data_IF_804616458034
#
_entry.id   IF_804616458034
#
_cell.length_a   1.000
_cell.length_b   1.000
_cell.length_c   1.000
_cell.angle_alpha   90.00
_cell.angle_beta   90.00
_cell.angle_gamma   90.00
#
_symmetry.space_group_name_H-M   'P 1'
#
loop_
_entity.id
_entity.type
_entity.pdbx_description
1 polymer ?
#
# COMPACT_ATOMS: atom_id res chain seq x y z
N UNK A 1 -25.80 12.47 -6.26
CA UNK A 1 -25.51 11.67 -4.53
C UNK A 1 -24.10 11.44 -4.22
N UNK A 2 -23.38 10.72 -5.10
CA UNK A 2 -22.33 10.11 -5.23
C UNK A 2 -21.13 11.15 -5.57
N UNK A 3 -21.82 11.87 -6.91
CA UNK A 3 -21.07 12.40 -7.40
C UNK A 3 -20.83 14.18 -6.63
N UNK A 4 -22.40 14.09 -5.96
CA UNK A 4 -21.91 15.47 -5.28
C UNK A 4 -21.31 15.45 -3.66
N UNK A 5 -21.43 14.32 -3.60
CA UNK A 5 -20.27 13.92 -2.54
C UNK A 5 -18.76 13.98 -2.76
N UNK A 6 -18.62 13.74 -4.09
CA UNK A 6 -16.95 13.27 -4.24
C UNK A 6 -16.68 14.69 -4.93
N UNK A 7 -17.52 15.38 -5.56
CA UNK A 7 -17.05 16.78 -6.04
C UNK A 7 -16.51 17.86 -5.46
N UNK A 8 -17.09 18.14 -4.27
CA UNK A 8 -15.64 18.99 -3.43
C UNK A 8 -14.60 18.51 -3.13
N UNK A 9 -13.90 17.11 -3.83
CA UNK A 9 -12.79 16.76 -3.15
C UNK A 9 -11.75 16.70 -4.53
N UNK A 10 -12.59 17.38 -5.78
CA UNK A 10 -11.58 16.56 -7.49
C UNK A 10 -10.43 17.90 -7.24
N UNK A 11 -10.58 18.65 -7.14
CA UNK A 11 -9.51 19.51 -6.82
C UNK A 11 -8.36 19.44 -6.08
N UNK A 12 -8.80 18.27 -5.00
CA UNK A 12 -7.46 18.17 -4.07
C UNK A 12 -7.07 16.66 -4.42
N UNK A 13 -8.01 15.86 -4.54
CA UNK A 13 -7.14 14.40 -5.53
C UNK A 13 -6.67 14.87 -6.77
N UNK A 14 -6.55 15.76 -7.51
CA UNK A 14 -5.89 16.20 -8.96
C UNK A 14 -4.54 16.91 -8.19
N UNK A 15 -4.59 17.62 -7.38
CA UNK A 15 -3.54 18.29 -6.62
C UNK A 15 -2.35 17.02 -6.11
N UNK A 16 -2.72 16.58 -5.63
CA UNK A 16 -2.15 15.22 -4.63
C UNK A 16 -1.56 14.20 -6.19
N UNK A 17 -2.12 14.11 -6.90
CA UNK A 17 -1.68 13.49 -8.03
C UNK A 17 -0.87 14.15 -8.93
N UNK A 18 -1.18 15.29 -9.41
CA UNK A 18 0.21 16.57 -10.06
C UNK A 18 1.09 16.64 -9.11
N UNK A 19 0.94 16.61 -7.35
CA UNK A 19 2.09 16.31 -6.71
C UNK A 19 3.06 14.93 -6.88
N UNK A 20 2.50 14.00 -6.36
CA UNK A 20 3.03 13.30 -6.46
C UNK A 20 4.01 12.36 -7.45
N UNK A 21 3.28 12.89 -8.91
CA UNK A 21 3.94 12.87 -10.27
C UNK A 21 5.27 13.62 -10.26
N UNK A 22 4.82 14.90 -9.72
CA UNK A 22 6.26 16.19 -9.91
C UNK A 22 7.73 15.52 -8.81
N UNK A 23 6.79 14.70 -7.67
CA UNK A 23 7.93 14.22 -6.96
C UNK A 23 8.36 12.90 -7.23
N UNK A 24 8.14 12.22 -8.34
CA UNK A 24 8.12 11.13 -8.48
C UNK A 24 9.33 11.73 -9.61
N UNK A 25 9.15 12.47 -10.57
CA UNK A 25 10.22 13.15 -11.50
C UNK A 25 11.64 13.80 -10.90
N UNK A 26 11.08 14.16 -9.63
CA UNK A 26 11.97 14.57 -8.88
C UNK A 26 13.44 13.41 -8.28
N UNK A 27 12.24 12.65 -7.74
CA UNK A 27 13.17 11.45 -7.10
C UNK A 27 14.03 10.47 -8.50
N UNK A 28 13.14 10.25 -9.76
CA UNK A 28 14.23 9.69 -10.55
C UNK A 28 15.03 10.58 -11.47
N UNK A 29 15.61 11.85 -11.02
CA UNK A 29 16.69 12.51 -11.46
C UNK A 29 17.62 12.27 -10.12
N UNK A 30 17.82 11.98 -8.96
CA UNK A 30 18.67 11.36 -8.09
C UNK A 30 19.61 10.31 -8.64
N UNK A 31 21.17 10.38 -8.10
CA UNK A 31 21.90 9.88 -8.61
C UNK A 31 21.59 8.17 -7.80
N UNK A 32 21.80 7.16 -9.06
CA UNK A 32 21.25 5.51 -8.57
C UNK A 32 20.05 5.50 -8.86
N UNK A 33 19.27 6.54 -8.86
CA UNK A 33 17.38 6.23 -8.80
C UNK A 33 17.05 5.09 -9.72
N UNK A 34 17.96 4.79 -10.61
CA UNK A 34 17.57 4.04 -12.50
C UNK A 34 18.00 2.45 -12.16
N UNK A 35 18.55 1.99 -10.83
CA UNK A 35 18.68 0.64 -10.10
C UNK A 35 17.18 0.30 -10.26
N UNK A 36 17.72 -1.00 -10.65
CA UNK A 36 16.45 -1.71 -10.55
C UNK A 36 16.09 -3.10 -9.92
N UNK A 37 15.01 -3.20 -9.04
CA UNK A 37 14.89 -4.51 -8.33
C UNK A 37 13.17 -5.36 -8.92
N UNK A 38 13.43 -6.37 -8.93
CA UNK A 38 12.24 -7.20 -9.72
C UNK A 38 11.22 -6.14 -10.94
N UNK A 39 12.21 -5.32 -11.85
CA UNK A 39 11.91 -4.59 -13.13
C UNK A 39 11.29 -3.11 -12.63
N UNK A 40 11.55 -3.03 -11.14
CA UNK A 40 10.64 -1.83 -10.93
C UNK A 40 11.93 -0.73 -10.53
N UNK A 41 12.21 0.32 -10.91
CA UNK A 41 12.82 1.62 -10.31
C UNK A 41 13.41 1.52 -8.86
N UNK A 42 14.01 1.36 -7.95
CA UNK A 42 14.89 1.26 -6.73
C UNK A 42 14.15 2.27 -6.14
N UNK A 43 14.32 3.46 -6.74
CA UNK A 43 13.37 4.97 -5.85
C UNK A 43 12.21 4.55 -5.20
N UNK A 44 10.93 4.21 -6.29
CA UNK A 44 9.91 3.95 -6.41
C UNK A 44 9.41 3.10 -4.79
N UNK A 45 10.26 2.21 -4.20
CA UNK A 45 10.28 1.57 -2.67
C UNK A 45 10.50 2.54 -2.04
N UNK A 46 11.83 3.09 -2.08
CA UNK A 46 11.88 4.12 -0.96
C UNK A 46 10.75 5.42 -0.77
N UNK A 47 10.40 5.48 -1.59
CA UNK A 47 9.21 6.80 -1.64
C UNK A 47 8.13 5.76 -0.95
N UNK A 48 7.68 4.91 -1.68
CA UNK A 48 6.64 4.34 -0.93
C UNK A 48 6.87 3.99 0.43
N UNK A 49 7.79 3.66 0.95
CA UNK A 49 8.35 3.24 2.62
C UNK A 49 8.22 4.71 2.84
N UNK A 50 8.32 5.84 3.03
CA UNK A 50 8.43 7.11 3.36
C UNK A 50 7.34 7.17 3.65
N UNK A 51 6.15 6.69 2.49
CA UNK A 51 4.69 7.46 2.93
C UNK A 51 4.19 6.22 3.87
N UNK A 52 4.94 4.94 4.17
CA UNK A 52 4.04 4.16 4.49
C UNK A 52 4.37 4.57 6.00
N UNK A 53 5.80 4.43 6.15
CA UNK A 53 6.40 4.78 7.41
C UNK A 53 6.17 6.25 8.02
N UNK A 54 6.01 7.35 7.28
CA UNK A 54 6.09 8.78 7.83
C UNK A 54 4.53 9.33 7.44
N UNK A 55 4.07 9.60 6.42
CA UNK A 55 3.14 10.03 5.89
C UNK A 55 1.69 9.63 6.86
N UNK A 56 1.40 8.90 6.34
CA UNK A 56 0.62 7.84 6.57
C UNK A 56 -0.28 7.86 7.72
N UNK A 57 1.18 6.89 8.76
CA UNK A 57 0.82 7.22 9.71
C UNK A 57 0.91 8.56 10.94
N UNK A 58 1.95 9.52 10.21
CA UNK A 58 1.68 11.14 10.50
C UNK A 58 0.22 11.79 10.69
N UNK A 59 0.05 11.70 9.59
CA UNK A 59 -1.59 12.32 8.88
C UNK A 59 -2.78 11.41 9.90
N UNK A 60 -2.68 10.29 10.01
CA UNK A 60 -3.94 9.34 10.74
C UNK A 60 -3.72 9.92 11.97
N UNK A 61 -2.48 9.81 12.67
CA UNK A 61 -2.56 10.13 14.49
C UNK A 61 -2.85 12.04 14.54
N UNK A 62 -2.11 13.11 13.39
CA UNK A 62 -2.80 14.36 13.70
C UNK A 62 -4.36 14.38 13.56
N UNK A 63 -5.02 13.85 12.42
CA UNK A 63 -6.38 13.21 12.49
C UNK A 63 -6.75 12.76 13.86
N UNK A 64 -6.71 11.84 14.57
CA UNK A 64 -6.74 11.65 16.11
C UNK A 64 -6.62 12.23 16.76
N UNK A 65 -5.84 13.00 17.09
CA UNK A 65 -5.06 14.56 17.39
C UNK A 65 -6.02 15.33 17.58
N UNK A 66 -6.61 15.55 16.58
CA UNK A 66 -7.13 16.94 16.23
C UNK A 66 -8.94 16.67 16.79
N UNK A 67 -9.10 15.52 17.19
CA UNK A 67 -9.89 15.15 17.94
C UNK A 67 -9.99 14.96 20.06
N UNK A 68 -8.91 15.50 20.12
CA UNK A 68 -8.46 15.59 21.72
C UNK A 68 -8.50 14.17 21.82
N UNK A 69 -8.16 13.36 20.69
CA UNK A 69 -8.42 11.50 21.05
C UNK A 69 -9.45 10.93 21.56
N UNK A 70 -10.85 11.40 20.71
CA UNK A 70 -11.73 10.81 21.05
C UNK A 70 -12.44 10.14 20.25
N UNK A 71 -12.09 8.70 21.14
CA UNK A 71 -12.60 7.37 20.72
C UNK A 71 -13.44 7.09 19.27
N UNK A 72 -14.58 7.93 19.71
CA UNK A 72 -15.98 7.91 18.69
C UNK A 72 -15.12 8.30 17.27
N UNK A 73 -14.35 9.15 17.18
CA UNK A 73 -13.92 9.24 16.02
C UNK A 73 -14.00 8.12 14.95
N UNK A 74 -13.10 6.74 15.72
CA UNK A 74 -13.56 5.76 14.88
C UNK A 74 -14.73 5.28 14.26
N UNK A 75 -15.66 5.62 14.84
CA UNK A 75 -17.15 5.60 14.20
C UNK A 75 -17.75 6.63 13.27
N UNK A 76 -17.48 7.49 13.38
CA UNK A 76 -17.52 8.79 12.80
C UNK A 76 -17.86 8.47 11.30
N UNK A 77 -18.81 9.33 10.54
CA UNK A 77 -18.64 9.68 9.75
C UNK A 77 -18.60 11.08 8.89
N UNK A 78 -18.76 12.11 7.79
CA UNK A 78 -18.34 13.27 7.09
C UNK A 78 -18.90 13.89 7.66
N UNK A 79 -19.88 13.84 8.14
CA UNK A 79 -20.89 14.48 8.83
C UNK A 79 -21.74 15.43 8.03
N UNK A 80 -22.20 16.53 8.10
CA UNK A 80 -23.02 17.58 7.20
C UNK A 80 -21.82 18.81 6.63
N UNK A 81 -20.84 18.65 7.23
CA UNK A 81 -19.88 19.61 6.81
C UNK A 81 -18.42 18.70 6.31
N UNK A 82 -18.60 17.85 5.12
CA UNK A 82 -17.09 17.29 4.63
C UNK A 82 -16.08 18.20 4.51
N UNK A 83 -15.96 19.50 3.89
CA UNK A 83 -15.27 20.25 3.61
C UNK A 83 -15.05 21.00 4.70
N UNK A 84 -15.85 20.98 6.11
CA UNK A 84 -14.92 22.16 7.34
C UNK A 84 -13.50 21.40 8.04
N UNK A 85 -13.09 22.41 8.71
CA UNK A 85 -11.91 22.38 9.21
C UNK A 85 -11.57 20.96 9.93
N UNK A 86 -12.50 20.26 11.18
CA UNK A 86 -12.42 19.21 11.30
C UNK A 86 -12.53 17.78 10.99
N UNK A 87 -12.37 18.04 9.42
CA UNK A 87 -12.40 16.56 8.59
C UNK A 87 -11.02 17.16 7.35
N UNK A 88 -10.14 18.02 7.86
CA UNK A 88 -9.19 18.20 6.92
C UNK A 88 -8.27 17.59 6.59
N UNK A 89 -7.84 16.69 7.71
CA UNK A 89 -6.91 15.83 8.13
C UNK A 89 -6.96 14.15 7.39
N UNK A 90 -8.17 14.27 7.64
CA UNK A 90 -9.03 13.00 6.90
C UNK A 90 -9.24 13.09 5.71
N UNK A 91 -9.65 14.39 4.60
CA UNK A 91 -9.05 14.66 3.53
C UNK A 91 -7.96 14.60 2.94
N UNK A 92 -6.77 14.92 3.83
CA UNK A 92 -5.01 15.52 3.41
C UNK A 92 -4.61 13.68 3.14
N UNK A 93 -5.20 12.70 4.36
CA UNK A 93 -4.53 11.53 4.41
C UNK A 93 -5.18 10.54 2.83
N UNK A 94 -7.04 10.82 2.56
CA UNK A 94 -7.26 10.21 1.40
C UNK A 94 -6.57 10.67 -0.28
N UNK A 95 -6.64 12.31 -0.14
CA UNK A 95 -5.55 12.99 -1.02
C UNK A 95 -4.22 12.34 -1.32
N UNK A 96 -3.37 12.03 0.09
CA UNK A 96 -2.46 11.49 -0.09
C UNK A 96 -2.41 9.91 -0.75
N UNK A 97 -2.98 9.51 -0.07
CA UNK A 97 -3.17 8.27 -0.77
C UNK A 97 -3.49 7.85 -2.23
N UNK A 98 -4.51 8.56 -2.26
CA UNK A 98 -5.02 8.69 -3.82
C UNK A 98 -3.55 9.09 -4.63
N UNK A 99 -3.48 10.10 -4.65
CA UNK A 99 -2.37 10.97 -5.39
C UNK A 99 -1.21 9.67 -5.59
N UNK A 100 -0.66 9.29 -4.10
CA UNK A 100 0.73 8.20 -4.57
C UNK A 100 0.19 7.02 -5.53
N UNK A 101 -1.54 6.37 -5.35
CA UNK A 101 -1.51 5.07 -6.15
C UNK A 101 -1.43 5.57 -7.65
N UNK A 102 -2.50 6.86 -7.95
CA UNK A 102 -2.38 7.15 -9.24
C UNK A 102 -1.24 6.99 -10.14
N UNK A 103 -0.04 7.79 -9.03
CA UNK A 103 1.36 7.76 -10.03
C UNK A 103 1.70 6.41 -10.42
N UNK A 104 1.44 5.39 -9.38
CA UNK A 104 1.28 4.00 -9.76
C UNK A 104 0.94 3.17 -11.16
N UNK A 105 -0.62 3.36 -10.71
CA UNK A 105 -1.07 2.92 -12.01
C UNK A 105 -0.41 3.25 -13.45
N UNK A 106 0.32 4.59 -13.61
CA UNK A 106 0.60 4.86 -14.70
C UNK A 106 2.09 4.32 -14.74
N UNK A 107 2.86 4.16 -13.82
CA UNK A 107 4.22 3.38 -13.58
C UNK A 107 3.78 1.90 -14.21
N UNK A 108 3.12 0.74 -13.52
CA UNK A 108 2.60 -0.09 -13.44
C UNK A 108 2.08 -0.62 -14.37
N UNK A 109 1.49 0.37 -15.06
CA UNK A 109 0.00 -0.39 -15.81
C UNK A 109 -0.08 -1.64 -16.77
N UNK A 110 1.07 -2.54 -16.82
CA UNK A 110 1.22 -3.37 -17.48
C UNK A 110 1.64 -4.53 -16.45
N UNK A 111 1.64 -4.67 -15.29
CA UNK A 111 1.44 -5.59 -14.39
C UNK A 111 -0.02 -5.56 -13.47
N UNK A 112 -0.76 -6.72 -14.62
CA UNK A 112 -2.23 -6.93 -14.01
C UNK A 112 -2.56 -7.06 -12.41
N UNK A 113 -1.86 -7.45 -11.53
CA UNK A 113 -2.00 -8.13 -10.07
C UNK A 113 -1.86 -6.82 -9.37
N UNK A 114 -0.98 -5.75 -9.77
CA UNK A 114 -0.65 -4.46 -9.38
C UNK A 114 -1.92 -3.50 -9.53
N UNK A 115 -2.18 -3.51 -10.76
CA UNK A 115 -2.63 -2.79 -11.58
C UNK A 115 -4.61 -3.04 -10.97
N UNK A 116 -4.68 -3.97 -10.78
CA UNK A 116 -5.88 -4.63 -9.95
C UNK A 116 -6.14 -4.09 -8.54
N UNK A 117 -4.81 -4.52 -7.69
CA UNK A 117 -4.54 -3.88 -6.44
C UNK A 117 -4.75 -2.83 -6.06
N UNK A 118 -4.06 -1.44 -7.03
CA UNK A 118 -3.75 -0.30 -7.05
C UNK A 118 -5.63 0.06 -7.51
N UNK A 119 -6.13 -0.07 -8.77
CA UNK A 119 -7.46 0.12 -9.12
C UNK A 119 -8.57 0.37 -8.23
N UNK A 120 -8.62 -1.18 -7.35
CA UNK A 120 -9.74 -1.26 -6.35
C UNK A 120 -9.17 -0.45 -4.89
N UNK A 121 -7.94 -0.56 -4.52
CA UNK A 121 -7.65 0.53 -3.68
C UNK A 121 -8.38 1.93 -4.00
N UNK A 122 -7.61 2.80 -5.24
CA UNK A 122 -8.41 3.66 -5.42
C UNK A 122 -9.70 3.94 -5.73
N UNK A 123 -10.76 3.02 -6.08
CA UNK A 123 -12.01 3.07 -6.08
C UNK A 123 -12.64 2.89 -4.69
N UNK A 124 -11.96 2.63 -3.77
CA UNK A 124 -11.92 2.32 -2.35
C UNK A 124 -12.33 3.87 -1.71
N UNK A 125 -11.02 4.33 -1.99
CA UNK A 125 -10.59 5.59 -1.33
C UNK A 125 -11.86 6.26 -1.96
N UNK A 126 -12.29 6.38 -3.22
CA UNK A 126 -13.30 6.87 -4.03
C UNK A 126 -14.71 7.38 -3.43
N UNK A 127 -15.07 6.26 -2.62
CA UNK A 127 -16.48 5.57 -2.19
C UNK A 127 -16.06 5.64 -1.06
N UNK A 128 -15.25 5.61 -0.24
CA UNK A 128 -14.74 6.25 1.04
C UNK A 128 -15.49 7.33 1.36
N UNK A 129 -15.11 8.71 0.41
CA UNK A 129 -15.64 9.92 1.00
C UNK A 129 -17.90 9.99 0.55
N UNK A 130 -18.17 8.54 0.40
CA UNK A 130 -19.49 8.89 0.63
C UNK A 130 -20.28 7.60 2.13
N UNK A 131 -19.12 7.18 2.42
CA UNK A 131 -19.16 6.38 3.85
C UNK A 131 -20.09 7.31 4.90
N UNK A 132 -21.65 6.83 5.72
CA UNK A 132 -21.86 7.05 6.77
C UNK A 132 -20.90 7.25 8.31
N UNK A 133 -20.21 5.82 7.84
CA UNK A 133 -19.68 5.88 9.16
C UNK A 133 -18.29 4.80 9.52
N UNK A 134 -17.52 5.05 10.09
CA UNK A 134 -15.68 4.50 10.05
C UNK A 134 -14.76 5.15 9.97
N UNK A 135 -14.91 6.83 9.56
CA UNK A 135 -13.70 7.45 9.35
C UNK A 135 -12.46 7.19 9.59
N UNK A 136 -12.34 7.30 10.93
CA UNK A 136 -11.18 7.41 11.72
C UNK A 136 -10.37 5.47 11.23
N UNK A 137 -11.58 4.59 11.73
CA UNK A 137 -11.44 3.18 11.17
C UNK A 137 -10.40 2.71 10.31
N UNK A 138 -11.01 4.00 8.94
CA UNK A 138 -10.50 3.14 7.19
C UNK A 138 -8.90 4.22 7.50
N UNK A 139 -8.77 5.47 8.16
CA UNK A 139 -7.59 5.96 8.02
C UNK A 139 -6.82 5.16 8.87
N UNK A 140 -6.96 4.28 10.10
CA UNK A 140 -6.09 3.89 10.71
C UNK A 140 -5.68 1.97 10.21
N UNK A 141 -7.10 1.54 9.65
CA UNK A 141 -7.00 0.38 9.08
C UNK A 141 -5.94 0.20 7.73
N UNK A 142 -6.01 1.34 7.20
CA UNK A 142 -5.05 1.96 5.62
C UNK A 142 -3.65 1.85 5.85
N UNK A 143 -3.55 2.40 7.14
CA UNK A 143 -2.49 3.13 7.44
C UNK A 143 -1.67 1.53 8.05
N UNK A 144 -2.24 0.90 8.54
CA UNK A 144 -1.95 -0.07 9.21
C UNK A 144 -1.33 -1.76 7.90
N UNK A 145 -2.39 -1.61 6.89
CA UNK A 145 -2.81 -2.32 5.63
C UNK A 145 -1.32 -2.07 5.30
N UNK A 146 -0.88 -0.58 4.61
CA UNK A 146 -0.19 0.21 4.27
C UNK A 146 1.74 -0.49 5.11
N UNK A 147 1.38 -0.31 6.15
CA UNK A 147 2.74 -0.91 7.39
C UNK A 147 3.28 -2.67 7.03
N UNK A 148 1.97 -3.12 6.09
CA UNK A 148 2.05 -4.32 5.78
C UNK A 148 3.07 -4.36 4.24
N UNK A 149 2.51 -3.52 3.93
CA UNK A 149 3.41 -3.38 2.17
C UNK A 149 5.13 -2.27 2.94
N UNK A 150 4.89 -1.77 3.55
CA UNK A 150 6.25 -1.75 4.18
C UNK A 150 7.16 -2.72 4.58
N UNK A 151 6.39 -4.46 4.44
CA UNK A 151 7.61 -5.45 4.97
C UNK A 151 7.69 -5.86 3.55
N UNK A 152 6.52 -5.70 3.17
CA UNK A 152 7.07 -6.16 1.35
C UNK A 152 8.29 -5.57 0.69
N UNK A 153 8.15 -4.32 1.11
CA UNK A 153 8.88 -3.01 0.03
C UNK A 153 10.14 -3.78 0.97
N UNK A 154 10.58 -3.78 1.65
CA UNK A 154 11.77 -4.18 2.39
C UNK A 154 12.23 -5.79 1.91
N UNK A 155 11.54 -6.50 1.91
CA UNK A 155 11.85 -8.31 1.62
C UNK A 155 12.21 -8.27 0.12
N UNK A 156 12.34 -7.23 -0.54
CA UNK A 156 12.76 -6.78 -1.55
C UNK A 156 13.68 -6.41 -1.81
N UNK A 157 13.75 -5.25 -1.19
CA UNK A 157 15.43 -4.68 -0.77
C UNK A 157 16.53 -5.50 -0.56
N UNK A 158 15.73 -6.06 0.36
CA UNK A 158 16.75 -6.95 1.45
C UNK A 158 16.42 -8.53 1.67
N UNK A 159 15.43 -9.23 1.11
CA UNK A 159 15.45 -10.09 1.72
C UNK A 159 15.83 -11.44 0.38
N UNK A 160 15.56 -12.55 0.37
CA UNK A 160 16.54 -14.05 -0.33
C UNK A 160 16.99 -13.43 -1.34
N UNK A 161 16.48 -12.79 -2.42
CA UNK A 161 16.57 -12.70 -3.76
C UNK A 161 17.80 -11.33 -4.08
N UNK A 162 18.52 -10.45 -2.72
CA UNK A 162 18.81 -9.41 -2.48
C UNK A 162 20.70 -9.85 -3.31
N UNK A 163 21.37 -8.65 -3.68
CA UNK A 163 22.59 -9.06 -4.39
C UNK A 163 23.58 -9.75 -3.17
N UNK A 164 24.74 -10.01 -3.55
CA UNK A 164 25.75 -10.61 -2.64
C UNK A 164 26.56 -9.82 -1.33
N UNK A 165 26.36 -8.30 -1.77
CA UNK A 165 26.11 -7.83 -0.45
C UNK A 165 25.54 -7.48 0.65
N UNK A 166 24.33 -8.11 0.47
CA UNK A 166 23.63 -8.24 1.99
C UNK A 166 23.70 -9.64 2.53
N UNK A 167 24.05 -9.19 3.96
CA UNK A 167 24.38 -10.81 4.55
C UNK A 167 23.12 -12.04 4.71
N UNK A 168 23.79 -12.94 4.74
CA UNK A 168 22.97 -14.33 5.20
C UNK A 168 21.65 -13.78 6.02
N UNK A 169 22.44 -13.44 7.41
CA UNK A 169 21.53 -12.71 8.31
C UNK A 169 20.35 -11.76 8.18
N UNK A 170 20.77 -11.11 7.21
CA UNK A 170 20.16 -9.74 6.62
C UNK A 170 18.58 -10.14 6.10
N UNK A 171 19.46 -11.22 4.56
CA UNK A 171 18.26 -11.64 3.93
C UNK A 171 16.89 -12.49 5.19
N UNK A 172 17.60 -13.17 5.79
CA UNK A 172 16.46 -13.91 6.81
C UNK A 172 15.49 -13.17 7.67
N UNK A 173 16.20 -12.28 8.33
CA UNK A 173 15.73 -11.21 9.04
C UNK A 173 14.58 -10.76 7.93
N UNK A 174 14.86 -10.23 7.02
CA UNK A 174 14.04 -9.19 6.27
C UNK A 174 12.62 -10.45 5.61
N UNK A 175 12.91 -11.51 5.37
CA UNK A 175 11.88 -12.77 5.17
C UNK A 175 10.97 -12.63 6.40
N UNK A 176 11.94 -12.77 7.48
CA UNK A 176 10.52 -12.95 9.05
C UNK A 176 10.08 -11.71 8.84
N UNK A 177 10.36 -10.78 9.00
CA UNK A 177 9.59 -9.24 8.52
C UNK A 177 8.17 -9.24 7.87
N UNK A 178 8.65 -9.40 6.34
CA UNK A 178 7.74 -9.57 5.80
C UNK A 178 6.56 -10.96 6.41
N UNK A 179 7.38 -12.25 6.48
CA UNK A 179 6.52 -13.46 7.23
C UNK A 179 5.10 -12.90 8.17
N UNK A 180 5.91 -12.28 8.86
CA UNK A 180 5.01 -11.72 10.44
C UNK A 180 4.22 -10.49 10.09
N UNK A 181 4.81 -9.75 9.49
CA UNK A 181 4.02 -8.20 9.69
C UNK A 181 3.58 -8.52 8.27
N UNK A 182 3.06 -8.94 7.28
CA UNK A 182 2.47 -8.74 6.39
C UNK A 182 0.94 -9.71 6.91
N UNK A 183 1.52 -10.97 7.71
CA UNK A 183 0.41 -11.78 8.10
C UNK A 183 -0.51 -11.11 9.24
N UNK A 184 0.01 -10.80 10.30
CA UNK A 184 -0.26 -9.54 11.37
C UNK A 184 -0.99 -8.23 10.96
N UNK A 185 -0.31 -7.76 10.02
CA UNK A 185 -1.23 -6.31 9.12
C UNK A 185 -2.71 -7.21 8.12
N UNK A 186 -2.44 -8.14 7.74
CA UNK A 186 -3.71 -8.87 7.19
C UNK A 186 -4.67 -8.83 8.01
N UNK A 187 -4.27 -9.47 9.71
CA UNK A 187 -5.29 -10.03 10.39
C UNK A 187 -5.96 -9.01 11.46
N UNK A 188 -5.25 -8.02 11.96
CA UNK A 188 -5.58 -6.56 11.94
C UNK A 188 -6.34 -5.51 11.44
N UNK A 189 -6.05 -5.77 10.17
CA UNK A 189 -6.95 -5.19 8.68
C UNK A 189 -8.49 -5.72 8.79
N UNK A 190 -8.46 -7.04 8.78
CA UNK A 190 -9.38 -7.85 8.82
C UNK A 190 -10.28 -7.44 10.31
N UNK A 191 -9.51 -7.37 11.42
CA UNK A 191 -10.41 -7.16 12.87
C UNK A 191 -11.19 -5.63 12.45
N UNK A 192 -10.16 -4.71 12.01
CA UNK A 192 -10.91 -3.31 11.87
C UNK A 192 -12.23 -3.23 10.87
N UNK A 193 -12.11 -4.12 10.01
CA UNK A 193 -13.29 -4.07 8.76
C UNK A 193 -14.02 -4.65 9.51
N UNK A 194 -14.35 -5.85 10.38
CA UNK A 194 -15.25 -6.75 11.30
C UNK A 194 -15.97 -5.85 11.91
N UNK A 195 -15.08 -5.03 12.80
CA UNK A 195 -15.43 -3.54 13.37
C UNK A 195 -16.50 -2.78 12.66
N UNK A 196 -15.40 -2.54 11.86
CA UNK A 196 -16.34 -1.15 10.73
C UNK A 196 -17.54 -1.38 10.12
N UNK A 197 -17.90 -3.15 10.07
CA UNK A 197 -19.24 -3.38 9.83
C UNK A 197 -20.29 -2.72 10.97
N UNK A 198 -19.97 -2.75 12.30
CA UNK A 198 -20.59 -3.22 13.21
C UNK A 198 -21.10 -1.58 13.70
N UNK A 199 -20.71 -0.31 13.17
CA UNK A 199 -21.24 0.86 13.68
C UNK A 199 -22.39 1.26 13.13
N UNK A 200 -23.70 1.76 13.69
CA UNK A 200 -24.89 2.21 13.65
C UNK A 200 -24.90 2.70 12.32
N UNK A 201 -24.05 3.66 11.99
CA UNK A 201 -24.48 4.00 10.51
C UNK A 201 -24.62 3.26 9.19
N UNK A 202 -24.05 1.90 9.63
CA UNK A 202 -23.65 1.01 8.70
C UNK A 202 -24.76 -0.09 8.67
N UNK A 203 -25.38 -0.59 9.59
CA UNK A 203 -25.88 -1.24 10.24
C UNK A 203 -27.51 -1.65 9.30
N UNK A 204 -27.76 -2.73 8.65
CA UNK A 204 -28.89 -2.38 7.74
C UNK A 204 -28.83 -1.55 6.49
N UNK A 205 -27.37 -1.63 5.82
CA UNK A 205 -26.90 -0.96 4.80
C UNK A 205 -26.58 -2.06 3.65
N UNK A 206 -26.29 -1.36 2.54
CA UNK A 206 -25.60 -2.59 1.37
C UNK A 206 -23.66 -1.84 1.84
N UNK A 207 -23.28 -1.22 2.39
CA UNK A 207 -22.18 -1.00 2.66
C UNK A 207 -21.21 -1.72 3.30
N UNK A 208 -21.72 -2.83 4.28
CA UNK A 208 -20.70 -3.51 4.72
C UNK A 208 -20.51 -4.73 3.21
N UNK A 209 -21.48 -4.76 2.50
CA UNK A 209 -20.78 -5.68 0.95
C UNK A 209 -20.26 -5.19 0.65
N UNK A 210 -20.31 -4.14 -0.11
CA UNK A 210 -20.08 -3.82 -1.13
C UNK A 210 -18.28 -3.35 -0.97
N UNK A 211 -17.88 -2.74 0.38
CA UNK A 211 -16.51 -2.45 0.74
C UNK A 211 -16.37 -3.80 0.87
N UNK A 212 -17.25 -4.54 1.45
CA UNK A 212 -15.97 -6.18 2.34
C UNK A 212 -15.51 -7.13 0.64
N UNK A 213 -16.36 -6.99 -0.62
CA UNK A 213 -15.80 -7.42 -1.36
C UNK A 213 -14.79 -6.67 -1.37
N UNK A 214 -14.63 -5.75 -2.20
CA UNK A 214 -13.48 -5.05 -1.77
C UNK A 214 -11.98 -5.18 -1.23
N UNK A 215 -12.31 -4.85 -0.48
CA UNK A 215 -12.01 -5.00 0.69
C UNK A 215 -10.96 -6.87 0.79
N UNK A 216 -12.31 -7.88 0.70
CA UNK A 216 -11.61 -8.74 0.21
C UNK A 216 -10.78 -9.53 -0.94
N UNK A 217 -11.04 -8.84 -1.58
CA UNK A 217 -10.16 -8.42 -2.89
C UNK A 217 -8.75 -8.08 -2.63
N UNK A 218 -8.86 -7.21 -1.91
CA UNK A 218 -7.32 -6.67 -1.57
C UNK A 218 -6.37 -7.56 -0.86
N UNK A 219 -6.79 -7.78 0.23
CA UNK A 219 -6.54 -8.96 1.05
C UNK A 219 -6.27 -10.25 0.34
N UNK A 220 -7.16 -10.54 -0.35
CA UNK A 220 -7.06 -11.93 -0.84
C UNK A 220 -5.97 -12.05 -2.00
N UNK A 221 -5.29 -10.95 -2.68
CA UNK A 221 -4.02 -10.49 -3.38
C UNK A 221 -2.99 -10.39 -2.39
N UNK A 222 -2.84 -9.40 -1.79
CA UNK A 222 -1.96 -9.45 -0.60
C UNK A 222 -1.59 -10.82 -0.31
N UNK A 223 -2.30 -11.77 0.54
CA UNK A 223 -2.24 -13.16 0.55
C UNK A 223 -1.58 -14.16 0.24
N UNK A 224 -2.11 -13.90 -1.37
CA UNK A 224 -1.46 -14.86 -2.42
C UNK A 224 -0.16 -14.34 -2.95
N UNK A 225 0.43 -13.16 -2.45
CA UNK A 225 1.96 -12.65 -2.60
C UNK A 225 2.43 -13.29 -2.05
N UNK A 226 2.13 -12.88 -0.79
CA UNK A 226 2.82 -13.54 0.57
C UNK A 226 3.52 -14.63 0.65
N UNK A 227 2.12 -15.49 0.58
CA UNK A 227 2.15 -17.23 0.65
C UNK A 227 3.11 -17.67 -0.19
N UNK A 228 2.64 -16.80 -1.69
CA UNK A 228 3.95 -17.80 -3.04
C UNK A 228 5.29 -16.81 -2.70
N UNK A 229 5.62 -16.24 -1.79
CA UNK A 229 6.94 -15.86 -1.36
C UNK A 229 7.35 -16.38 -0.04
N UNK A 230 6.50 -16.28 0.72
CA UNK A 230 7.05 -17.18 1.88
C UNK A 230 7.14 -18.43 2.51
N UNK A 231 6.19 -19.03 1.56
CA UNK A 231 5.87 -20.66 2.42
C UNK A 231 7.04 -21.25 1.64
N UNK A 232 7.22 -21.22 0.50
CA UNK A 232 8.69 -22.02 -0.42
C UNK A 232 9.96 -21.82 0.50
N UNK A 233 10.08 -20.52 1.13
CA UNK A 233 11.31 -20.02 1.56
C UNK A 233 11.52 -20.72 3.00
N UNK A 234 10.39 -20.93 3.83
CA UNK A 234 10.16 -21.05 4.92
C UNK A 234 10.06 -22.70 4.97
N UNK A 235 9.37 -23.64 4.27
CA UNK A 235 9.49 -25.13 3.90
C UNK A 235 10.85 -25.38 3.47
N UNK A 236 11.56 -25.06 2.71
CA UNK A 236 12.57 -25.60 2.73
C UNK A 236 13.54 -25.52 4.38
N UNK A 237 13.49 -24.51 5.01
CA UNK A 237 14.40 -24.64 5.93
C UNK A 237 13.78 -24.92 7.26
N UNK A 238 12.99 -25.44 7.45
CA UNK A 238 11.67 -26.24 8.37
C UNK A 238 11.91 -27.76 7.72
N UNK A 239 11.75 -27.74 6.54
CA UNK A 239 11.78 -29.33 5.79
C UNK A 239 13.10 -29.39 5.63
N UNK A 240 14.16 -28.83 5.63
CA UNK A 240 15.71 -29.28 5.15
C UNK A 240 16.09 -29.43 6.96
N UNK A 241 16.66 -30.61 7.65
CA UNK A 241 17.73 -31.13 8.52
C UNK A 241 19.19 -30.67 7.64
N UNK A 242 19.02 -29.79 8.40
CA UNK A 242 20.93 -28.99 7.80
C UNK A 242 21.66 -29.86 6.89
N UNK A 243 21.85 -29.09 5.62
CA UNK A 243 22.92 -29.68 4.87
C UNK A 243 22.45 -29.19 3.31
N UNK A 244 23.58 -27.90 2.60
CA UNK A 244 23.28 -27.65 1.02
C UNK A 244 23.84 -25.92 1.60
N UNK A 245 24.84 -25.64 1.20
CA UNK A 245 24.76 -24.33 0.25
C UNK A 245 24.14 -23.20 -0.06
N UNK A 246 24.02 -22.27 0.40
CA UNK A 246 23.48 -21.03 -0.81
C UNK A 246 23.77 -21.04 -1.80
N UNK A 247 23.62 -21.30 -2.67
CA UNK A 247 23.75 -21.71 -4.00
C UNK A 247 22.79 -21.79 -5.32
N UNK A 248 22.49 -20.78 -5.96
CA UNK A 248 21.49 -21.32 -7.16
C UNK A 248 20.22 -21.57 -6.83
N UNK A 249 19.80 -19.98 -6.58
CA UNK A 249 17.83 -19.78 -7.22
C UNK A 249 18.07 -19.74 -8.87
N UNK A 250 17.09 -20.34 -9.35
CA UNK A 250 16.32 -20.11 -10.76
C UNK A 250 16.77 -18.80 -11.00
N UNK A 251 17.39 -18.48 -12.13
CA UNK A 251 17.77 -17.39 -13.11
C UNK A 251 16.02 -16.70 -13.18
N UNK A 252 15.31 -16.24 -13.08
CA UNK A 252 14.03 -15.68 -13.68
C UNK A 252 14.40 -14.93 -14.69
N UNK A 253 13.83 -15.18 -15.70
CA UNK A 253 13.95 -15.11 -17.26
C UNK A 253 14.20 -13.34 -17.34
N UNK A 254 15.49 -12.82 -17.88
CA UNK A 254 15.75 -12.24 -18.94
C UNK A 254 14.75 -11.59 -19.88
N UNK A 255 13.63 -10.37 -19.33
CA UNK A 255 13.37 -10.01 -20.87
C UNK A 255 14.09 -8.76 -21.05
N UNK A 256 14.73 -9.44 -21.76
CA UNK A 256 16.00 -8.81 -23.28
C UNK A 256 15.25 -7.78 -23.98
N UNK A 257 15.35 -6.31 -23.40
CA UNK A 257 15.40 -5.38 -24.20
C UNK A 257 16.25 -5.03 -24.81
N UNK A 258 15.63 -5.48 -26.40
CA UNK A 258 16.84 -5.03 -27.44
C UNK A 258 16.85 -3.58 -27.38
N UNK A 259 18.44 -2.99 -27.21
CA UNK A 259 18.93 -1.70 -27.24
C UNK A 259 19.34 -1.22 -29.08
N UNK A 260 17.83 -0.77 -29.37
CA UNK A 260 18.12 -0.03 -30.66
C UNK A 260 19.59 0.71 -30.60
N UNK A 261 20.13 -0.14 -31.27
CA UNK A 261 21.74 0.60 -31.37
C UNK A 261 21.52 1.93 -32.63
N UNK A 262 22.32 2.96 -31.62
CA UNK A 262 22.73 4.05 -32.46
C UNK A 262 23.65 3.64 -33.64
N UNK A 263 23.33 3.40 -35.14
CA UNK A 263 23.80 4.05 -36.05
C UNK A 263 24.51 5.64 -35.90
N UNK A 264 25.36 5.85 -36.14
CA UNK A 264 26.12 7.19 -36.44
C UNK A 264 26.60 7.16 -37.81
N UNK A 265 26.01 7.76 -38.79
CA UNK A 265 26.63 7.96 -40.13
C UNK A 265 26.43 9.89 -39.67
#
# INVERSE_FOLDING_TARGET
MWVDAIRPHVGGLAAASVLSGAANLLFRSLPNSRKIVEGVPLYLFFVAMVFQLCVYPHIAWSAWRFTGYDERWFSQGWGSDPMGDAKQHERVWLYAMFGFMMKDMWIFRNDVLFFLHHGIALAGVLVFFTVPAGLGQFLVGGTVLEMGNLTYNIVLLRGKDSGPHVSPTVKHLAEVLYAVGMGVSNYVGMRMFLTFTQYEGLKGTNWPWGLGVMWFALIAGRSHVHLSRSWPYFAERWGGKGKGTVDQAPAVAEVRMTRAGNKSR
#
